data_IF_847083782146
#
_entry.id   IF_847083782146
#
_cell.length_a   1.000
_cell.length_b   1.000
_cell.length_c   1.000
_cell.angle_alpha   90.00
_cell.angle_beta   90.00
_cell.angle_gamma   90.00
#
_symmetry.space_group_name_H-M   'P 1'
#
loop_
_entity.id
_entity.type
_entity.pdbx_description
1 polymer ?
#
# COMPACT_ATOMS: atom_id res chain seq x y z
N UNK A 1 -13.44 -30.52 -24.42
CA UNK A 1 -14.19 -29.25 -25.03
C UNK A 1 -14.88 -27.98 -24.27
N UNK A 2 -16.03 -28.58 -23.01
CA UNK A 2 -16.84 -27.41 -22.28
C UNK A 2 -15.60 -26.70 -21.09
N UNK A 3 -14.25 -27.43 -20.99
CA UNK A 3 -13.41 -26.47 -19.86
C UNK A 3 -12.69 -25.20 -20.30
N UNK A 4 -12.88 -25.39 -22.12
CA UNK A 4 -11.80 -24.29 -22.29
C UNK A 4 -12.91 -23.29 -22.56
N UNK A 5 -13.99 -23.63 -23.18
CA UNK A 5 -15.48 -22.67 -22.98
C UNK A 5 -15.95 -22.10 -21.92
N UNK A 6 -15.59 -22.70 -20.75
CA UNK A 6 -16.12 -22.24 -19.29
C UNK A 6 -14.68 -20.65 -19.10
N UNK A 7 -13.57 -21.69 -19.14
CA UNK A 7 -12.08 -20.55 -19.47
C UNK A 7 -12.29 -19.27 -20.04
N UNK A 8 -12.79 -19.75 -20.92
CA UNK A 8 -13.23 -18.33 -21.68
C UNK A 8 -13.98 -17.33 -21.61
N UNK A 9 -15.23 -17.82 -21.05
CA UNK A 9 -16.47 -17.45 -20.32
C UNK A 9 -16.21 -16.56 -19.43
N UNK A 10 -15.23 -17.22 -18.32
CA UNK A 10 -15.15 -16.44 -17.44
C UNK A 10 -14.14 -15.64 -17.68
N UNK A 11 -13.33 -15.20 -18.47
CA UNK A 11 -12.19 -14.05 -18.78
C UNK A 11 -13.54 -12.83 -19.72
N UNK A 12 -14.21 -13.27 -20.54
CA UNK A 12 -15.15 -12.30 -21.36
C UNK A 12 -16.03 -11.12 -20.21
N UNK A 13 -16.15 -12.09 -18.87
CA UNK A 13 -16.49 -11.06 -17.77
C UNK A 13 -15.85 -10.48 -17.22
N UNK A 14 -14.72 -10.46 -17.52
CA UNK A 14 -14.16 -9.33 -16.76
C UNK A 14 -13.10 -8.40 -17.71
N UNK A 15 -12.85 -8.93 -19.15
CA UNK A 15 -12.31 -7.87 -20.12
C UNK A 15 -12.84 -7.05 -20.97
N UNK A 16 -14.19 -7.78 -21.22
CA UNK A 16 -15.20 -6.71 -21.73
C UNK A 16 -15.94 -5.65 -20.67
N UNK A 17 -16.52 -5.50 -19.57
CA UNK A 17 -16.12 -4.31 -18.36
C UNK A 17 -14.96 -3.17 -18.50
N UNK A 18 -13.61 -4.30 -18.10
CA UNK A 18 -12.50 -2.80 -18.72
C UNK A 18 -12.56 -2.83 -20.13
N UNK A 19 -12.53 -3.17 -21.19
CA UNK A 19 -12.46 -2.75 -22.35
C UNK A 19 -13.90 -1.60 -22.82
N UNK A 20 -14.97 -1.74 -22.01
CA UNK A 20 -16.23 -1.10 -22.53
C UNK A 20 -15.54 0.39 -21.79
N UNK A 21 -15.32 0.54 -20.03
CA UNK A 21 -14.60 1.68 -19.78
C UNK A 21 -13.48 2.49 -20.74
N UNK A 22 -12.58 1.72 -21.34
CA UNK A 22 -11.46 2.37 -21.49
C UNK A 22 -11.77 2.83 -23.03
N UNK A 23 -13.11 2.17 -23.66
CA UNK A 23 -13.83 2.64 -24.52
C UNK A 23 -14.81 3.70 -24.52
N UNK A 24 -15.25 3.98 -23.31
CA UNK A 24 -16.43 5.30 -22.70
C UNK A 24 -15.53 5.99 -22.37
N UNK A 25 -14.25 5.92 -21.88
CA UNK A 25 -13.03 6.93 -21.50
C UNK A 25 -12.50 7.28 -22.81
N UNK A 26 -12.83 7.23 -24.16
CA UNK A 26 -12.19 7.33 -25.06
C UNK A 26 -12.81 8.48 -26.14
N UNK A 27 -14.29 8.06 -26.10
CA UNK A 27 -15.64 8.47 -26.49
C UNK A 27 -15.59 9.96 -25.74
N UNK A 28 -15.86 10.42 -24.59
CA UNK A 28 -16.58 11.73 -23.72
C UNK A 28 -15.30 12.41 -23.32
N UNK A 29 -13.53 12.21 -23.92
CA UNK A 29 -12.35 13.10 -23.74
C UNK A 29 -12.11 13.07 -22.63
N UNK A 30 -12.62 11.85 -21.88
CA UNK A 30 -11.90 11.79 -20.41
C UNK A 30 -10.26 11.28 -20.48
N UNK A 31 -9.66 12.20 -21.33
CA UNK A 31 -8.47 11.81 -20.97
C UNK A 31 -7.22 11.68 -19.78
N UNK A 32 -7.98 12.03 -19.19
CA UNK A 32 -7.14 11.64 -17.40
C UNK A 32 -7.36 10.55 -17.32
N UNK A 33 -8.49 9.66 -17.41
CA UNK A 33 -8.71 8.49 -16.62
C UNK A 33 -7.57 7.60 -17.76
N UNK A 34 -7.03 7.56 -18.67
CA UNK A 34 -6.34 6.92 -19.24
C UNK A 34 -4.63 7.67 -19.73
N UNK A 35 -4.44 8.52 -18.60
CA UNK A 35 -3.24 9.30 -18.73
C UNK A 35 -2.14 8.61 -18.28
N UNK A 36 -0.92 8.70 -18.24
CA UNK A 36 0.21 8.05 -17.43
C UNK A 36 0.07 8.50 -16.13
N UNK A 37 0.00 9.31 -15.62
CA UNK A 37 -0.33 9.72 -14.03
C UNK A 37 -1.65 9.14 -13.70
N UNK A 38 -2.61 8.82 -14.00
CA UNK A 38 -3.19 8.40 -13.48
C UNK A 38 -3.37 6.88 -13.61
N UNK A 39 -2.59 6.15 -14.37
CA UNK A 39 -2.32 4.77 -13.97
C UNK A 39 -0.80 4.60 -12.96
N UNK A 40 -0.08 5.21 -12.95
CA UNK A 40 0.91 5.83 -12.13
C UNK A 40 0.24 5.79 -10.32
N UNK A 41 -0.52 6.58 -10.64
CA UNK A 41 -1.06 6.74 -9.35
C UNK A 41 -2.08 5.56 -8.95
N UNK A 42 -2.44 5.01 -9.42
CA UNK A 42 -3.24 3.50 -9.41
C UNK A 42 -2.67 2.78 -9.06
N UNK A 43 -0.97 2.15 -9.56
CA UNK A 43 -0.01 1.89 -9.22
C UNK A 43 0.42 1.62 -7.88
N UNK A 44 1.22 2.94 -7.54
CA UNK A 44 0.85 3.50 -6.30
C UNK A 44 -0.43 2.86 -5.32
N UNK A 45 -0.94 3.20 -5.54
CA UNK A 45 -2.20 3.13 -4.66
C UNK A 45 -2.00 1.74 -4.10
N UNK A 46 -1.87 0.48 -5.15
CA UNK A 46 -2.01 -0.79 -5.34
C UNK A 46 -1.22 -1.51 -4.75
N UNK A 47 -0.08 -0.87 -4.44
CA UNK A 47 1.43 -1.34 -3.34
C UNK A 47 0.81 -2.20 -1.90
N UNK A 48 0.22 -0.83 -0.94
CA UNK A 48 -0.31 -1.58 0.48
C UNK A 48 -0.49 -2.89 0.42
N UNK A 49 -1.82 -2.45 -0.79
CA UNK A 49 -2.90 -3.68 -1.15
C UNK A 49 -2.13 -4.87 -1.13
N UNK A 50 -1.65 -4.64 -2.24
CA UNK A 50 -0.55 -6.27 -3.01
C UNK A 50 0.18 -6.69 -1.51
N UNK A 51 0.73 -5.84 -0.90
CA UNK A 51 1.54 -6.50 0.25
C UNK A 51 1.27 -6.89 1.59
N UNK A 52 -0.38 -6.20 1.28
CA UNK A 52 -1.05 -7.10 2.59
C UNK A 52 -1.80 -8.06 2.16
N UNK A 53 -2.22 -8.51 1.46
CA UNK A 53 -2.73 -9.33 0.68
C UNK A 53 -1.50 -10.74 0.48
N UNK A 54 -0.03 -10.34 0.27
CA UNK A 54 0.88 -11.70 0.46
C UNK A 54 1.25 -11.57 1.44
N UNK A 55 0.65 -10.83 2.88
CA UNK A 55 0.95 -11.36 4.36
C UNK A 55 -0.37 -11.95 4.72
N UNK A 56 -1.47 -11.59 3.89
CA UNK A 56 -2.66 -12.52 4.04
C UNK A 56 -2.16 -14.04 3.87
N UNK A 57 -1.89 -14.36 2.51
CA UNK A 57 -1.33 -15.68 2.34
C UNK A 57 -0.34 -16.36 2.97
N UNK A 58 0.74 -15.35 3.46
CA UNK A 58 1.49 -16.40 4.85
C UNK A 58 0.95 -16.73 5.66
N UNK A 59 -0.28 -15.68 6.51
CA UNK A 59 -0.86 -16.28 7.72
C UNK A 59 -2.28 -17.07 7.21
N UNK A 60 -2.88 -16.87 6.44
CA UNK A 60 -3.35 -18.59 5.56
C UNK A 60 -2.86 -19.59 5.89
N UNK A 61 -1.44 -20.05 5.04
CA UNK A 61 -0.68 -20.90 4.94
C UNK A 61 -0.20 -21.46 6.66
N UNK A 62 -0.38 -20.70 7.41
CA UNK A 62 -0.53 -21.09 8.89
C UNK A 62 -1.01 -21.48 9.46
N UNK A 63 -2.73 -21.22 8.58
CA UNK A 63 -3.85 -21.91 9.35
C UNK A 63 -4.53 -20.55 9.72
N UNK A 64 -4.11 -19.29 9.76
CA UNK A 64 -4.53 -18.44 10.62
C UNK A 64 -5.24 -17.62 9.53
N UNK A 65 -6.55 -17.09 9.63
CA UNK A 65 -7.24 -16.55 8.60
C UNK A 65 -7.19 -15.04 9.63
N UNK A 66 -6.49 -13.46 9.19
CA UNK A 66 -5.66 -12.85 9.36
C UNK A 66 -6.88 -11.70 8.79
N UNK A 67 -7.91 -11.39 9.93
CA UNK A 67 -8.69 -10.05 9.28
C UNK A 67 -8.12 -8.73 9.99
N UNK A 68 -7.26 -8.54 10.61
CA UNK A 68 -6.45 -7.55 11.22
C UNK A 68 -5.47 -6.78 10.62
N UNK A 69 -5.31 -7.16 9.87
CA UNK A 69 -4.49 -6.50 8.65
C UNK A 69 -4.64 -4.91 8.52
N UNK A 70 -5.74 -4.79 8.43
CA UNK A 70 -6.17 -3.08 7.86
C UNK A 70 -5.92 -2.56 9.44
N UNK A 71 -6.00 -2.99 10.62
CA UNK A 71 -5.48 -2.27 11.97
C UNK A 71 -4.01 -2.30 11.99
N UNK A 72 -3.06 -3.42 11.50
CA UNK A 72 -1.89 -3.67 11.34
C UNK A 72 -1.40 -1.69 10.38
N UNK A 73 -2.15 -2.31 9.57
CA UNK A 73 -1.34 -1.43 8.00
C UNK A 73 -1.70 -0.18 9.10
N UNK A 74 -2.98 0.35 9.77
CA UNK A 74 -2.86 1.73 10.42
C UNK A 74 -1.95 1.66 11.52
N UNK A 75 -1.54 0.67 12.53
CA UNK A 75 -0.45 1.17 13.02
C UNK A 75 0.75 1.01 12.65
N UNK A 76 0.95 0.63 11.95
CA UNK A 76 2.42 0.81 10.71
C UNK A 76 2.72 1.96 10.01
N UNK A 77 1.38 2.85 9.94
CA UNK A 77 1.68 3.95 9.02
C UNK A 77 1.50 4.91 9.97
N UNK A 78 0.91 4.98 11.61
CA UNK A 78 0.99 5.87 12.65
C UNK A 78 2.54 5.90 12.88
N UNK A 79 3.22 5.03 13.58
CA UNK A 79 4.26 4.66 13.66
C UNK A 79 5.64 5.13 12.27
N UNK A 80 5.25 5.38 11.38
CA UNK A 80 6.19 5.37 10.24
C UNK A 80 5.92 7.07 9.97
N UNK A 81 4.84 7.60 10.08
CA UNK A 81 4.54 8.92 10.00
C UNK A 81 5.28 9.80 11.15
N UNK A 82 5.11 9.47 12.33
CA UNK A 82 5.55 9.78 13.20
C UNK A 82 7.44 9.83 13.42
N UNK A 83 7.88 8.62 13.24
CA UNK A 83 9.08 8.36 13.48
C UNK A 83 10.07 9.16 12.31
N UNK A 84 9.00 9.25 11.00
CA UNK A 84 9.58 10.06 10.05
C UNK A 84 9.47 11.62 10.17
N UNK A 85 8.66 12.13 11.10
CA UNK A 85 8.22 13.34 11.06
C UNK A 85 9.87 13.86 11.91
N UNK A 86 9.89 12.98 13.48
CA UNK A 86 10.47 13.48 14.39
C UNK A 86 12.13 13.00 14.00
N UNK A 87 12.60 11.99 13.16
CA UNK A 87 13.78 11.17 13.31
C UNK A 87 14.38 11.05 11.74
N UNK A 88 13.00 11.67 10.58
CA UNK A 88 13.90 11.20 9.25
C UNK A 88 13.08 9.65 8.67
N UNK A 89 13.12 10.09 7.23
CA UNK A 89 12.11 9.03 6.27
C UNK A 89 12.54 7.71 6.55
N UNK A 90 13.78 7.46 7.03
CA UNK A 90 14.71 5.47 6.85
C UNK A 90 14.00 5.16 8.30
N UNK A 91 14.16 5.81 9.68
CA UNK A 91 13.28 5.38 10.51
C UNK A 91 12.09 5.51 10.55
N UNK A 92 11.10 6.43 9.71
CA UNK A 92 10.35 6.11 9.64
C UNK A 92 9.03 4.68 8.83
N UNK A 93 10.27 4.10 7.82
CA UNK A 93 10.16 3.30 7.91
C UNK A 93 10.13 1.78 8.32
N UNK A 94 11.00 2.38 9.27
CA UNK A 94 11.81 0.91 10.33
C UNK A 94 10.45 0.94 11.29
N UNK A 95 10.12 2.39 11.90
CA UNK A 95 9.27 2.21 12.57
C UNK A 95 7.86 1.75 12.49
N UNK A 96 7.53 1.95 11.09
CA UNK A 96 6.09 1.16 10.10
C UNK A 96 6.18 -0.33 10.50
N UNK A 97 7.36 -0.77 10.11
CA UNK A 97 7.38 -1.89 10.23
C UNK A 97 7.73 -2.89 11.17
N UNK A 98 8.27 -2.11 12.60
CA UNK A 98 8.17 -2.60 13.98
C UNK A 98 6.65 -2.67 14.20
N UNK A 99 5.71 -1.36 14.29
CA UNK A 99 5.00 -1.43 14.72
C UNK A 99 3.34 -1.97 13.83
N UNK A 100 3.80 -2.27 12.57
CA UNK A 100 2.86 -3.05 12.10
C UNK A 100 3.32 -4.72 12.62
N UNK A 101 4.63 -5.31 12.86
CA UNK A 101 4.56 -6.65 13.26
C UNK A 101 4.39 -6.34 14.52
N UNK A 102 4.02 -5.46 15.55
CA UNK A 102 3.56 -5.50 16.91
C UNK A 102 2.49 -5.91 17.10
N UNK A 103 1.84 -5.42 16.37
CA UNK A 103 0.24 -5.94 15.87
C UNK A 103 -0.28 -7.12 15.20
N UNK A 104 1.18 -7.59 14.35
CA UNK A 104 0.61 -8.96 14.12
C UNK A 104 1.50 -10.03 14.95
N UNK A 105 2.30 -9.52 16.00
CA UNK A 105 2.66 -10.23 16.78
C UNK A 105 1.56 -10.66 18.04
N UNK A 106 0.74 -9.50 18.61
CA UNK A 106 -0.32 -9.37 19.27
C UNK A 106 -1.27 -10.70 18.98
N UNK A 107 -2.12 -10.36 17.63
CA UNK A 107 -2.55 -11.40 16.59
C UNK A 107 -2.47 -12.85 17.11
N UNK A 108 -1.42 -12.47 15.98
CA UNK A 108 -0.18 -14.07 16.62
C UNK A 108 0.00 -15.23 17.82
N UNK A 109 -0.02 -14.38 19.06
CA UNK A 109 -0.15 -15.19 20.23
C UNK A 109 -1.13 -14.98 20.58
N UNK A 110 -2.82 -14.01 20.44
CA UNK A 110 -4.12 -14.28 20.63
C UNK A 110 -4.28 -15.49 20.44
N UNK A 111 -4.06 -15.74 18.58
CA UNK A 111 -4.58 -16.73 17.91
C UNK A 111 -3.97 -18.26 18.19
N UNK A 112 -2.66 -18.18 18.15
CA UNK A 112 -1.76 -19.21 18.75
C UNK A 112 -1.74 -20.02 20.20
N UNK A 113 -1.21 -19.14 21.18
CA UNK A 113 -1.41 -19.29 22.06
C UNK A 113 -2.31 -19.16 23.32
N UNK A 114 -3.11 -18.48 23.05
CA UNK A 114 -4.78 -18.36 23.96
C UNK A 114 -5.74 -18.66 22.80
N UNK A 115 -5.28 -18.98 21.84
CA UNK A 115 -6.44 -19.99 21.08
C UNK A 115 -7.79 -19.33 20.82
N UNK A 116 -7.90 -17.72 20.70
CA UNK A 116 -8.80 -16.78 20.59
C UNK A 116 -9.59 -17.37 18.69
N UNK A 117 -10.37 -16.81 18.78
CA UNK A 117 -11.03 -17.49 17.29
C UNK A 117 -10.38 -16.34 16.62
N UNK A 118 -9.94 -16.41 15.45
CA UNK A 118 -9.01 -15.45 14.41
C UNK A 118 -9.95 -14.73 14.01
N UNK A 119 -11.13 -14.62 13.82
CA UNK A 119 -11.83 -13.32 13.08
C UNK A 119 -12.11 -12.35 14.27
N UNK A 120 -12.70 -13.07 15.91
CA UNK A 120 -12.58 -12.12 17.03
C UNK A 120 -11.55 -11.46 16.97
N UNK A 121 -10.28 -12.03 17.38
CA UNK A 121 -8.91 -11.44 17.44
C UNK A 121 -8.99 -9.96 16.45
N UNK A 122 -9.24 -11.24 14.96
CA UNK A 122 -8.77 -9.34 13.73
C UNK A 122 -9.51 -8.28 13.85
N UNK A 123 -10.81 -8.75 14.26
CA UNK A 123 -11.65 -7.59 14.17
C UNK A 123 -11.41 -6.70 15.72
N UNK A 124 -11.29 -7.07 16.63
CA UNK A 124 -10.60 -6.57 18.34
C UNK A 124 -9.53 -5.42 17.51
N UNK A 125 -8.30 -6.03 17.12
CA UNK A 125 -7.03 -5.40 16.45
C UNK A 125 -7.60 -4.31 15.87
N UNK A 126 -8.41 -3.98 14.70
CA UNK A 126 -8.64 -3.30 13.85
C UNK A 126 -9.19 -1.87 14.67
N UNK A 127 -10.03 -2.30 15.38
CA UNK A 127 -10.98 -1.45 16.33
C UNK A 127 -9.99 -1.37 17.46
N UNK A 128 -8.69 -1.80 18.11
CA UNK A 128 -8.13 -1.08 18.67
C UNK A 128 -6.95 -0.33 18.08
N UNK A 129 -6.59 -0.40 16.64
CA UNK A 129 -5.77 0.22 15.94
C UNK A 129 -5.92 1.56 16.14
N UNK A 130 -7.39 1.73 15.41
CA UNK A 130 -8.12 2.92 15.35
C UNK A 130 -7.96 3.63 16.66
N UNK A 131 -8.30 3.21 17.39
CA UNK A 131 -8.41 3.93 18.82
C UNK A 131 -7.20 4.34 19.38
N UNK A 132 -5.79 3.58 19.09
CA UNK A 132 -4.53 3.55 19.99
C UNK A 132 -3.80 4.60 18.69
N UNK A 133 -4.10 4.40 17.68
CA UNK A 133 -3.39 5.63 16.28
C UNK A 133 -4.30 7.17 16.97
N UNK A 134 -5.59 7.31 17.15
CA UNK A 134 -5.96 8.35 17.47
C UNK A 134 -5.52 9.30 18.39
N UNK A 135 -5.49 7.83 19.44
CA UNK A 135 -5.22 8.60 20.75
C UNK A 135 -3.57 8.99 20.92
N UNK A 136 -2.65 8.42 20.24
CA UNK A 136 -1.26 8.39 20.15
C UNK A 136 -1.21 9.71 19.46
N UNK A 137 -2.11 10.29 18.29
CA UNK A 137 -2.06 11.56 17.41
C UNK A 137 -2.14 12.57 18.34
N UNK A 138 -3.56 12.46 18.99
CA UNK A 138 -3.28 13.94 20.09
C UNK A 138 -2.26 13.75 20.97
N UNK A 139 -1.25 12.82 21.60
CA UNK A 139 -0.73 13.23 22.33
C UNK A 139 1.08 13.53 21.51
N UNK A 140 0.78 12.68 20.10
CA UNK A 140 2.38 13.13 19.80
C UNK A 140 2.25 14.54 19.24
N UNK A 141 1.36 14.95 18.74
CA UNK A 141 0.65 16.32 17.42
C UNK A 141 0.24 17.07 17.99
N UNK A 142 0.40 17.55 19.79
CA UNK A 142 -0.43 18.26 20.26
C UNK A 142 0.09 19.53 19.98
N UNK A 143 1.95 19.64 20.06
CA UNK A 143 2.10 20.94 19.58
C UNK A 143 2.91 21.10 18.62
N UNK A 144 2.85 20.46 17.56
CA UNK A 144 3.06 20.28 16.23
C UNK A 144 1.98 21.01 15.14
N UNK A 145 2.82 22.46 14.69
CA UNK A 145 2.16 22.66 13.42
C UNK A 145 1.10 21.84 12.61
N UNK A 146 0.21 21.84 12.06
CA UNK A 146 -0.70 20.90 11.47
C UNK A 146 -0.36 19.71 11.49
N UNK A 147 -0.38 19.35 12.77
CA UNK A 147 -0.73 17.84 13.74
C UNK A 147 -2.14 17.96 14.38
N UNK A 148 -2.46 16.98 14.64
CA UNK A 148 -3.90 16.78 15.04
C UNK A 148 -4.42 15.45 15.38
N UNK A 149 -5.66 14.82 16.09
CA UNK A 149 -6.25 13.77 16.52
C UNK A 149 -6.46 13.22 14.84
N UNK A 150 -6.29 13.63 14.23
CA UNK A 150 -7.16 12.64 12.60
C UNK A 150 -5.95 12.96 11.40
N UNK A 151 -4.78 13.86 11.67
CA UNK A 151 -3.57 14.06 11.29
C UNK A 151 -2.48 14.22 11.44
N UNK A 152 -1.37 13.74 10.92
CA UNK A 152 0.01 13.85 11.30
C UNK A 152 0.68 14.95 10.17
N UNK A 153 1.59 15.65 10.75
CA UNK A 153 2.41 16.89 9.87
C UNK A 153 2.94 15.97 8.81
N UNK A 154 3.10 16.79 7.69
CA UNK A 154 4.03 16.69 6.09
C UNK A 154 5.08 16.26 7.18
N UNK A 155 5.63 15.37 6.38
CA UNK A 155 7.52 14.37 6.08
C UNK A 155 7.55 15.33 5.47
N UNK A 156 8.36 16.59 5.50
CA UNK A 156 9.47 17.57 4.49
C UNK A 156 10.36 16.07 3.62
N UNK A 157 10.76 15.65 4.60
CA UNK A 157 12.40 15.16 3.86
C UNK A 157 11.99 14.12 3.20
N UNK A 158 12.17 13.94 1.52
CA UNK A 158 12.10 12.35 1.12
C UNK A 158 13.20 11.53 1.15
N UNK A 159 12.64 10.19 1.47
CA UNK A 159 13.88 9.27 0.66
C UNK A 159 14.07 9.70 -1.12
N UNK A 160 15.83 9.73 -1.08
CA UNK A 160 16.19 9.88 -2.06
C UNK A 160 15.98 8.85 -3.35
N UNK A 161 15.89 8.90 -4.35
CA UNK A 161 14.71 7.97 -5.43
C UNK A 161 16.48 6.90 -5.42
N UNK A 162 16.35 5.55 -5.75
CA UNK A 162 17.25 5.00 -6.06
C UNK A 162 16.70 4.87 -7.86
N UNK A 163 17.72 5.23 -8.73
CA UNK A 163 17.45 4.70 -10.14
C UNK A 163 18.25 3.60 -10.40
N UNK A 164 17.55 2.69 -10.68
CA UNK A 164 17.86 1.47 -11.25
C UNK A 164 18.65 1.81 -12.61
N UNK A 165 20.13 1.61 -12.63
CA UNK A 165 20.50 1.68 -14.42
C UNK A 165 19.73 0.60 -15.50
N UNK A 166 19.04 1.21 -16.64
CA UNK A 166 18.44 0.27 -17.39
C UNK A 166 17.17 0.17 -17.17
N UNK A 167 16.30 0.28 -16.36
CA UNK A 167 14.92 0.49 -16.09
C UNK A 167 14.32 1.59 -15.49
N UNK A 168 14.90 2.59 -15.65
CA UNK A 168 14.25 4.00 -15.00
C UNK A 168 14.81 5.12 -15.87
N UNK A 169 14.48 5.08 -17.13
CA UNK A 169 14.84 5.63 -17.90
C UNK A 169 16.47 6.26 -17.92
N UNK A 170 17.16 6.06 -18.83
CA UNK A 170 18.74 6.73 -19.04
C UNK A 170 18.67 6.65 -20.53
N UNK A 171 19.98 7.42 -21.04
CA UNK A 171 20.86 7.77 -21.99
C UNK A 171 21.74 6.47 -21.48
N UNK A 172 21.50 5.49 -22.81
CA UNK A 172 22.91 4.59 -23.07
C UNK A 172 22.97 5.12 -24.32
N UNK A 173 24.30 5.04 -24.73
CA UNK A 173 25.31 5.65 -25.35
C UNK A 173 24.57 6.50 -26.37
N UNK A 174 24.37 7.33 -25.81
CA UNK A 174 23.52 9.48 -26.91
C UNK A 174 21.98 9.10 -27.24
N UNK A 175 21.97 7.69 -27.26
CA UNK A 175 20.00 7.42 -27.73
C UNK A 175 19.67 7.40 -26.12
N UNK A 176 18.22 8.01 -25.94
CA UNK A 176 17.21 7.69 -25.37
C UNK A 176 16.79 6.32 -25.69
N UNK A 177 16.90 5.34 -24.07
CA UNK A 177 16.68 4.16 -24.10
C UNK A 177 14.55 4.66 -24.16
N UNK A 178 14.39 3.79 -25.10
CA UNK A 178 12.95 3.64 -25.61
C UNK A 178 12.20 3.62 -23.77
N UNK A 179 11.54 5.22 -23.67
CA UNK A 179 11.21 5.33 -22.17
C UNK A 179 9.47 4.59 -22.21
N UNK A 180 9.90 3.16 -22.03
CA UNK A 180 8.75 2.21 -22.09
C UNK A 180 8.15 2.15 -20.83
N UNK A 181 9.60 2.13 -19.47
CA UNK A 181 8.93 2.10 -18.15
C UNK A 181 9.02 3.97 -17.55
N UNK A 182 9.94 4.90 -18.19
CA UNK A 182 9.73 6.39 -17.69
C UNK A 182 8.47 7.11 -17.93
N UNK A 183 7.78 6.44 -18.95
CA UNK A 183 6.64 6.90 -19.52
C UNK A 183 5.49 6.78 -18.58
N UNK A 184 5.95 5.33 -17.71
CA UNK A 184 4.88 4.84 -16.37
C UNK A 184 5.58 5.22 -15.00
N UNK A 185 5.97 6.00 -15.21
CA UNK A 185 6.52 6.53 -13.63
C UNK A 185 7.13 4.70 -12.58
N UNK A 186 6.48 3.55 -13.23
CA UNK A 186 6.34 2.27 -12.37
C UNK A 186 7.38 2.20 -11.80
N UNK A 187 8.84 2.59 -11.93
CA UNK A 187 9.78 2.03 -10.80
C UNK A 187 10.25 3.39 -9.83
N UNK A 188 9.53 4.26 -10.09
CA UNK A 188 9.64 5.65 -8.99
C UNK A 188 8.56 4.99 -8.07
N UNK A 189 7.54 3.87 -8.42
CA UNK A 189 6.73 3.60 -7.21
C UNK A 189 6.92 2.35 -6.44
N UNK A 190 8.16 1.88 -6.87
CA UNK A 190 9.01 0.74 -5.58
C UNK A 190 10.13 1.62 -4.62
N UNK A 191 9.78 2.96 -4.97
CA UNK A 191 11.06 3.54 -4.03
C UNK A 191 10.01 4.96 -3.55
N UNK A 192 8.75 4.54 -2.59
CA UNK A 192 8.42 5.33 -1.47
C UNK A 192 9.18 7.77 -1.64
N UNK A 193 8.83 7.64 -3.60
CA UNK A 193 8.79 9.24 -3.11
C UNK A 193 7.81 10.26 -3.05
N UNK A 194 6.83 9.25 -2.82
CA UNK A 194 5.24 10.40 -2.36
C UNK A 194 4.58 9.98 -1.51
N UNK A 195 5.01 9.83 -0.02
CA UNK A 195 4.32 9.41 1.25
C UNK A 195 4.75 10.46 1.81
#
# INVERSE_FOLDING_TARGET
MNKLFSFIKKRYLIIVPIFLLIFVAQIERYSELTSSGTFGAALRLSIPICLAGVGAIYSERCGIVNIGLEGMMVIGTWFGAWAGWFYGPWYGVLAGLLGGALFGLIHAVGTITFQVDHIVSGVAINILAAGVARFLSVVAYADVPAGGATQSPRVDERIEKISIPYLSGGKINESDTADVFGSLEALDLFLISDL
#
